data_IF_845963692251
#
_entry.id   IF_845963692251
#
_cell.length_a   1.000
_cell.length_b   1.000
_cell.length_c   1.000
_cell.angle_alpha   90.00
_cell.angle_beta   90.00
_cell.angle_gamma   90.00
#
_symmetry.space_group_name_H-M   'P 1'
#
loop_
_entity.id
_entity.type
_entity.pdbx_description
1 polymer ?
#
# COMPACT_ATOMS: atom_id res chain seq x y z
N UNK A 1 -3.73 11.42 16.87
CA UNK A 1 -3.53 10.93 17.30
C UNK A 1 -3.34 10.85 17.75
N UNK A 2 -3.13 11.18 17.96
CA UNK A 2 -2.40 11.14 18.15
C UNK A 2 -2.47 10.90 19.14
N UNK A 3 -2.22 10.52 19.78
CA UNK A 3 -2.47 10.54 20.34
C UNK A 3 -2.60 10.52 21.26
N UNK A 4 -2.65 10.95 21.72
CA UNK A 4 -2.64 10.95 22.44
C UNK A 4 -2.26 11.63 23.43
N UNK A 5 -1.53 11.88 23.51
CA UNK A 5 -0.60 12.40 24.19
C UNK A 5 0.44 12.10 23.68
N UNK A 6 0.75 10.89 23.59
CA UNK A 6 2.03 10.62 23.21
C UNK A 6 2.36 10.74 22.22
N UNK A 7 3.51 10.34 21.93
CA UNK A 7 4.38 9.96 20.35
C UNK A 7 4.13 8.45 19.55
N UNK A 8 3.57 8.15 18.79
CA UNK A 8 3.13 6.82 18.10
C UNK A 8 4.70 6.50 18.17
N UNK A 9 5.00 5.21 19.00
CA UNK A 9 6.55 4.65 19.34
C UNK A 9 6.44 3.28 18.26
N UNK A 10 5.38 3.05 17.65
CA UNK A 10 5.74 1.60 16.93
C UNK A 10 4.75 1.75 16.14
N UNK A 11 5.22 1.61 14.57
CA UNK A 11 4.77 1.60 13.45
C UNK A 11 3.78 1.05 13.19
N UNK A 12 3.34 -0.28 13.76
CA UNK A 12 2.36 -0.85 13.94
C UNK A 12 0.91 0.13 14.45
N UNK A 13 1.21 0.98 15.14
CA UNK A 13 -0.25 2.20 15.67
C UNK A 13 -0.37 3.07 14.44
N UNK A 14 0.53 2.88 13.38
CA UNK A 14 0.12 4.31 12.63
C UNK A 14 -1.29 3.63 11.60
N UNK A 15 -1.63 4.19 11.11
CA UNK A 15 -3.05 4.09 10.43
C UNK A 15 -2.63 3.90 9.15
N UNK A 16 -1.92 4.50 8.04
CA UNK A 16 -0.70 4.28 7.04
C UNK A 16 -0.38 2.70 7.46
N UNK A 17 0.01 2.32 7.76
CA UNK A 17 1.03 1.38 8.23
C UNK A 17 -0.50 -0.01 8.07
N UNK A 18 -1.42 0.19 9.10
CA UNK A 18 -2.68 -0.64 9.30
C UNK A 18 -3.74 -0.88 7.61
N UNK A 19 -3.84 0.73 7.15
CA UNK A 19 -4.31 0.35 5.70
C UNK A 19 -3.48 -0.30 4.99
N UNK A 20 -2.10 0.03 5.06
CA UNK A 20 -1.09 -0.83 4.32
C UNK A 20 -1.29 -2.16 4.35
N UNK A 21 -1.59 -2.82 5.53
CA UNK A 21 -1.73 -4.65 6.03
C UNK A 21 -3.43 -4.62 5.37
N UNK A 22 -4.08 -4.21 5.48
CA UNK A 22 -5.50 -4.25 4.42
C UNK A 22 -5.38 -4.61 3.56
N UNK A 23 -4.74 -3.53 2.52
CA UNK A 23 -4.60 -3.80 1.06
C UNK A 23 -3.70 -5.09 0.47
N UNK A 24 -2.80 -5.35 1.32
CA UNK A 24 -2.33 -6.64 1.02
C UNK A 24 -2.94 -8.10 1.54
N UNK A 25 -3.46 -7.97 2.21
CA UNK A 25 -4.84 -8.77 2.37
C UNK A 25 -5.40 -9.31 1.49
N UNK A 26 -6.39 -7.89 1.07
CA UNK A 26 -7.15 -7.90 0.10
C UNK A 26 -6.67 -8.09 -1.74
N UNK A 27 -5.18 -7.81 -1.98
CA UNK A 27 -4.74 -8.37 -2.68
C UNK A 27 -4.33 -9.88 -3.07
N UNK A 28 -3.99 -10.60 -1.98
CA UNK A 28 -3.92 -11.66 -1.84
C UNK A 28 -5.39 -12.68 -2.19
N UNK A 29 -6.56 -12.21 -1.40
CA UNK A 29 -7.68 -12.55 -1.81
C UNK A 29 -8.08 -12.57 -3.01
N UNK A 30 -7.98 -11.38 -3.95
CA UNK A 30 -8.20 -11.01 -5.34
C UNK A 30 -7.03 -12.15 -6.29
N UNK A 31 -6.02 -12.13 -5.99
CA UNK A 31 -5.43 -12.82 -6.71
C UNK A 31 -5.32 -14.22 -6.83
N UNK A 32 -5.89 -14.59 -5.85
CA UNK A 32 -5.62 -16.24 -5.90
C UNK A 32 -6.77 -16.77 -6.60
N UNK A 33 -7.89 -15.80 -7.49
CA UNK A 33 -9.17 -15.92 -8.32
C UNK A 33 -8.35 -15.92 -9.57
N UNK A 34 -7.14 -15.99 -9.53
CA UNK A 34 -6.74 -15.26 -11.18
C UNK A 34 -6.10 -16.69 -11.91
N UNK A 35 -5.85 -16.12 -13.23
CA UNK A 35 -5.38 -17.54 -13.71
C UNK A 35 -4.16 -18.35 -13.40
N UNK A 36 -4.01 -19.41 -13.30
CA UNK A 36 -2.85 -20.16 -12.98
C UNK A 36 -1.37 -19.92 -13.49
N UNK A 37 -1.13 -19.37 -14.49
CA UNK A 37 0.00 -19.01 -14.81
C UNK A 37 0.25 -17.56 -14.96
N UNK A 38 -0.72 -16.88 -14.46
CA UNK A 38 -0.24 -15.35 -13.26
C UNK A 38 0.22 -15.90 -12.36
N UNK A 39 1.00 -16.49 -11.49
CA UNK A 39 1.47 -17.08 -10.53
C UNK A 39 2.59 -16.70 -10.25
N UNK A 40 3.47 -16.45 -11.65
CA UNK A 40 4.91 -16.13 -11.29
C UNK A 40 4.78 -14.47 -12.29
N UNK A 41 3.88 -14.67 -12.56
CA UNK A 41 3.38 -13.28 -13.41
C UNK A 41 2.97 -12.16 -13.09
N UNK A 42 1.86 -11.54 -12.87
CA UNK A 42 0.71 -10.34 -12.67
C UNK A 42 0.68 -11.05 -11.46
N UNK A 43 -0.02 -12.17 -10.68
CA UNK A 43 -0.47 -12.15 -9.33
C UNK A 43 1.16 -12.13 -8.65
N UNK A 44 2.09 -12.41 -8.84
CA UNK A 44 3.33 -12.40 -7.81
C UNK A 44 3.65 -10.73 -7.63
N UNK A 45 3.56 -9.64 -9.05
CA UNK A 45 3.79 -8.80 -9.35
C UNK A 45 2.69 -7.61 -8.26
N UNK A 46 1.17 -7.96 -7.87
CA UNK A 46 0.68 -7.16 -7.21
C UNK A 46 0.91 -7.58 -5.75
N UNK A 47 1.36 -9.30 -5.73
CA UNK A 47 1.66 -9.19 -4.21
C UNK A 47 2.48 -8.20 -3.43
N UNK A 48 3.71 -8.54 -4.61
CA UNK A 48 5.01 -7.53 -4.33
C UNK A 48 4.96 -6.16 -4.00
N UNK A 49 3.96 -5.84 -5.04
CA UNK A 49 3.86 -3.85 -4.77
C UNK A 49 2.94 -3.82 -3.21
N UNK A 50 2.27 -4.82 -3.13
CA UNK A 50 0.88 -4.39 -2.39
C UNK A 50 2.14 -4.14 -1.33
N UNK A 51 2.71 -5.62 -0.48
CA UNK A 51 3.89 -6.08 0.62
C UNK A 51 4.76 -4.80 0.90
N UNK A 52 5.14 -3.73 -0.90
CA UNK A 52 6.41 -3.31 -0.30
C UNK A 52 5.54 -1.54 0.26
N UNK A 53 4.00 -1.47 0.46
CA UNK A 53 3.81 -0.34 0.72
C UNK A 53 3.43 -0.62 2.59
N UNK A 54 3.09 -1.32 2.95
CA UNK A 54 3.49 -1.63 4.43
C UNK A 54 5.14 -1.80 5.08
N UNK A 55 5.90 -2.35 4.24
CA UNK A 55 7.33 -2.57 4.50
C UNK A 55 8.00 -1.23 4.21
N UNK A 56 8.00 -0.19 3.30
CA UNK A 56 8.87 0.91 3.33
C UNK A 56 8.00 2.07 4.07
N UNK A 57 7.07 1.90 4.55
CA UNK A 57 6.59 2.75 6.36
C UNK A 57 6.82 2.34 7.13
N UNK A 58 7.33 1.16 7.58
CA UNK A 58 7.80 0.64 8.87
C UNK A 58 9.08 0.76 8.35
N UNK A 59 9.53 0.72 7.40
CA UNK A 59 11.31 0.79 7.59
C UNK A 59 11.79 2.47 7.61
N UNK A 60 10.99 3.31 6.94
CA UNK A 60 11.01 4.95 7.40
C UNK A 60 10.43 5.04 8.78
N UNK A 61 9.92 4.91 9.26
CA UNK A 61 9.54 4.93 10.70
C UNK A 61 10.32 5.12 11.76
N UNK A 62 11.06 3.82 11.56
CA UNK A 62 12.44 3.25 12.10
C UNK A 62 13.64 3.92 11.84
N UNK A 63 13.89 5.05 10.50
CA UNK A 63 15.02 5.80 10.48
C UNK A 63 14.80 7.19 11.64
N UNK A 64 16.22 7.68 11.84
CA UNK A 64 16.50 8.68 12.25
C UNK A 64 15.89 9.90 11.91
N UNK A 65 16.12 10.17 10.80
CA UNK A 65 15.57 11.92 10.08
C UNK A 65 14.72 11.54 9.48
N UNK A 66 14.01 12.68 9.66
CA UNK A 66 12.11 13.21 8.83
C UNK A 66 13.35 12.80 7.23
N UNK A 67 13.74 13.18 6.68
CA UNK A 67 14.36 13.21 5.50
C UNK A 67 14.32 11.71 5.10
N UNK A 68 15.31 10.63 5.42
CA UNK A 68 14.88 9.24 4.71
C UNK A 68 13.86 8.97 5.28
N UNK A 69 12.78 9.17 6.41
CA UNK A 69 11.36 8.80 6.76
C UNK A 69 11.04 9.10 5.29
N UNK A 70 10.51 10.65 5.25
CA UNK A 70 9.71 11.14 3.42
C UNK A 70 9.93 10.07 2.67
N UNK A 71 11.48 9.90 2.59
CA UNK A 71 11.93 9.21 1.10
C UNK A 71 11.42 8.30 0.99
N UNK A 72 10.88 7.19 2.39
CA UNK A 72 10.80 5.92 2.20
C UNK A 72 9.12 6.04 2.12
N UNK A 73 8.66 6.95 2.37
CA UNK A 73 7.19 7.26 2.43
C UNK A 73 6.96 7.09 0.79
N UNK A 74 7.16 8.15 0.12
CA UNK A 74 7.52 8.63 -1.65
C UNK A 74 7.35 7.11 -2.31
N UNK A 75 8.79 6.42 -1.84
CA UNK A 75 8.73 4.63 -2.30
C UNK A 75 7.79 3.78 -2.16
N UNK A 76 7.42 4.28 -0.94
CA UNK A 76 5.44 3.31 -0.56
C UNK A 76 4.71 4.08 -1.53
N UNK A 77 4.27 5.24 -1.84
CA UNK A 77 3.71 5.82 -2.62
C UNK A 77 3.82 5.28 -4.43
N UNK A 78 4.91 5.15 -4.56
CA UNK A 78 5.53 4.15 -5.81
C UNK A 78 4.99 3.08 -5.39
N UNK A 79 5.04 2.61 -5.18
CA UNK A 79 4.40 1.11 -4.87
C UNK A 79 2.68 1.21 -4.86
N UNK A 80 2.15 2.00 -4.18
CA UNK A 80 0.57 2.42 -4.42
C UNK A 80 0.52 2.69 -6.16
N UNK A 81 1.07 3.31 -6.31
CA UNK A 81 1.29 3.75 -8.05
C UNK A 81 1.08 2.48 -9.25
N UNK A 82 2.26 1.81 -8.33
CA UNK A 82 2.57 0.39 -9.49
C UNK A 82 1.41 -0.71 -9.11
N UNK A 83 0.94 -0.86 -7.86
CA UNK A 83 0.19 -1.51 -7.65
C UNK A 83 -1.60 -1.49 -8.61
N UNK A 84 -2.10 0.15 -8.38
CA UNK A 84 -3.04 0.35 -9.36
C UNK A 84 -2.77 0.17 -11.00
N UNK A 85 -1.81 0.19 -11.28
CA UNK A 85 -1.35 0.13 -12.70
C UNK A 85 -1.70 -0.96 -12.75
N UNK A 86 -1.10 -2.02 -11.68
CA UNK A 86 -1.64 -3.65 -12.21
C UNK A 86 -2.86 -3.92 -11.81
N UNK A 87 -3.29 -3.07 -10.85
CA UNK A 87 -5.12 -3.08 -11.15
C UNK A 87 -5.35 -2.99 -12.31
N UNK A 88 -5.39 -2.11 -12.85
CA UNK A 88 -6.13 -1.78 -14.28
C UNK A 88 -5.82 -2.82 -15.31
N UNK A 89 -4.68 -3.06 -15.42
CA UNK A 89 -4.30 -4.27 -16.42
C UNK A 89 -4.98 -5.82 -16.16
N UNK A 90 -5.22 -6.17 -14.31
CA UNK A 90 -6.31 -7.01 -14.61
C UNK A 90 -7.70 -6.90 -14.75
N UNK A 91 -7.76 -5.68 -14.61
CA UNK A 91 -9.11 -5.76 -14.91
C UNK A 91 -9.39 -5.45 -16.56
N UNK A 92 -8.72 -5.10 -17.12
CA UNK A 92 -8.90 -5.01 -18.57
C UNK A 92 -8.82 -6.80 -19.58
N UNK A 93 -7.69 -7.49 -18.45
CA UNK A 93 -7.70 -8.55 -18.63
C UNK A 93 -9.07 -9.71 -18.06
N UNK A 94 -9.75 -9.17 -17.52
CA UNK A 94 -10.97 -9.13 -17.28
C UNK A 94 -10.98 -10.19 -15.18
N UNK A 95 -9.52 -10.13 -15.07
CA UNK A 95 -9.37 -11.05 -13.92
C UNK A 95 -10.00 -10.83 -12.51
N UNK A 96 -10.76 -9.53 -12.39
CA UNK A 96 -11.38 -9.08 -11.48
C UNK A 96 -12.38 -8.81 -11.83
N UNK A 97 -13.81 -8.64 -10.72
CA UNK A 97 -14.89 -7.77 -11.15
C UNK A 97 -14.60 -6.19 -10.92
N UNK A 98 -15.85 -5.62 -11.50
CA UNK A 98 -16.07 -3.85 -11.59
C UNK A 98 -15.74 -3.67 -9.90
N UNK A 99 -16.44 -4.31 -9.20
CA UNK A 99 -16.88 -4.17 -7.66
C UNK A 99 -15.66 -4.41 -7.38
N UNK A 100 -14.57 -5.31 -7.42
CA UNK A 100 -13.84 -5.52 -6.87
C UNK A 100 -12.53 -4.68 -7.11
N UNK A 101 -12.46 -4.09 -8.28
CA UNK A 101 -11.59 -3.60 -8.68
C UNK A 101 -11.75 -2.24 -7.89
N UNK A 102 -12.80 -1.06 -7.78
CA UNK A 102 -13.92 -0.26 -7.38
C UNK A 102 -13.06 -0.28 -6.54
N UNK A 103 -13.36 -1.62 -5.01
CA UNK A 103 -13.02 -1.29 -3.76
C UNK A 103 -11.46 -1.40 -3.71
N UNK A 104 -11.00 -1.90 -4.47
CA UNK A 104 -9.36 -2.14 -3.94
C UNK A 104 -8.55 -0.43 -4.40
N UNK A 105 -9.06 0.05 -5.49
CA UNK A 105 -8.74 1.39 -5.91
C UNK A 105 -8.93 2.31 -4.71
N UNK A 106 -10.40 2.45 -4.28
CA UNK A 106 -10.61 3.25 -3.21
C UNK A 106 -10.34 3.00 -1.97
N UNK A 107 -9.46 2.16 -1.90
CA UNK A 107 -7.92 2.22 -0.21
C UNK A 107 -7.19 2.47 -0.85
N UNK A 108 -6.24 1.84 -1.54
CA UNK A 108 -5.23 2.73 -2.44
C UNK A 108 -5.49 4.05 -2.35
N UNK A 109 -6.22 4.78 -2.84
CA UNK A 109 -6.64 6.76 -3.44
C UNK A 109 -6.86 7.11 -1.69
N UNK A 110 -6.76 6.38 -0.75
CA UNK A 110 -6.88 6.77 0.64
C UNK A 110 -5.79 6.48 1.51
N UNK A 111 -4.96 5.21 1.28
CA UNK A 111 -3.68 5.31 1.31
C UNK A 111 -2.64 6.05 1.07
N UNK A 112 -3.04 6.56 -0.03
CA UNK A 112 -2.01 7.26 -1.34
C UNK A 112 -2.83 9.00 0.01
N UNK A 113 -3.47 9.08 0.25
CA UNK A 113 -3.90 10.63 0.70
C UNK A 113 -3.21 10.74 1.95
N UNK A 114 -3.33 9.44 3.26
CA UNK A 114 -3.11 9.75 4.14
C UNK A 114 -1.35 9.89 4.01
N UNK A 115 -0.63 8.78 2.97
CA UNK A 115 1.10 9.09 3.14
C UNK A 115 1.37 10.30 2.82
N UNK A 116 0.49 10.93 1.97
CA UNK A 116 1.10 12.28 1.22
C UNK A 116 1.02 13.53 2.52
N UNK A 117 -0.46 13.24 3.60
CA UNK A 117 -0.20 13.84 4.17
C UNK A 117 0.78 13.91 5.27
N UNK A 118 1.21 12.18 5.70
CA UNK A 118 2.09 12.53 6.54
C UNK A 118 3.82 13.04 5.89
N UNK A 119 3.79 12.85 4.73
CA UNK A 119 5.23 13.46 4.01
C UNK A 119 5.09 15.00 4.66
N UNK A 120 4.06 15.69 4.41
CA UNK A 120 3.61 17.20 4.44
C UNK A 120 4.15 17.71 5.96
N UNK A 121 3.86 16.45 6.62
CA UNK A 121 3.97 16.78 8.37
C UNK A 121 5.67 16.72 8.77
N UNK A 122 6.21 15.72 7.86
CA UNK A 122 7.69 15.64 7.73
C UNK A 122 8.30 16.31 7.36
N UNK A 123 8.13 17.47 6.49
CA UNK A 123 8.92 18.69 5.90
C UNK A 123 8.84 20.27 7.02
#
# INVERSE_FOLDING_TARGET
MQRTSGKITNFRDLDVWQKGIDIVKDTYRTTRGFPRQEVFGLSSQMRRSAVSIPSNIAEGFNRFHNKEYAHLLYVALGSCAELETQIEIASELAYMSAETKSSLLEKLDHEMRMLRNLVKKLN
#
